data_IF_094220440260
#
_entry.id   IF_094220440260
#
_cell.length_a   1.000
_cell.length_b   1.000
_cell.length_c   1.000
_cell.angle_alpha   90.00
_cell.angle_beta   90.00
_cell.angle_gamma   90.00
#
_symmetry.space_group_name_H-M   'P 1'
#
loop_
_entity.id
_entity.type
_entity.pdbx_description
1 polymer ?
#
# COMPACT_ATOMS: atom_id res chain seq x y z
N UNK A 1 -49.41 -36.98 38.37
CA UNK A 1 -48.15 -36.64 37.86
C UNK A 1 -47.54 -35.41 38.02
N UNK A 2 -46.71 -34.79 38.73
CA UNK A 2 -46.40 -33.15 39.42
C UNK A 2 -45.05 -32.80 38.08
N UNK A 3 -45.40 -31.59 37.44
CA UNK A 3 -44.03 -31.43 36.43
C UNK A 3 -43.46 -30.82 37.37
N UNK A 4 -41.86 -31.08 37.97
CA UNK A 4 -40.54 -30.28 38.65
C UNK A 4 -40.03 -29.11 37.65
N UNK A 5 -41.20 -27.57 38.24
CA UNK A 5 -41.09 -26.77 37.83
C UNK A 5 -39.26 -26.31 37.65
N UNK A 6 -38.60 -26.58 38.45
CA UNK A 6 -37.26 -25.79 38.59
C UNK A 6 -36.26 -26.97 37.17
N UNK A 7 -36.61 -28.28 37.32
CA UNK A 7 -36.21 -28.79 36.09
C UNK A 7 -36.65 -28.37 34.86
N UNK A 8 -37.37 -27.66 34.81
CA UNK A 8 -37.84 -27.29 33.51
C UNK A 8 -37.17 -25.63 33.39
N UNK A 9 -37.58 -24.73 34.07
CA UNK A 9 -36.18 -23.84 33.87
C UNK A 9 -34.78 -23.74 33.42
N UNK A 10 -34.21 -25.01 34.10
CA UNK A 10 -33.11 -24.82 33.62
C UNK A 10 -32.70 -26.13 32.35
N UNK A 11 -34.05 -25.87 31.54
CA UNK A 11 -34.01 -26.82 30.08
C UNK A 11 -34.35 -25.66 29.58
N UNK A 12 -34.78 -24.88 29.60
CA UNK A 12 -35.09 -23.71 28.67
C UNK A 12 -34.30 -22.41 28.72
N UNK A 13 -32.91 -22.58 29.89
CA UNK A 13 -31.98 -21.32 30.07
C UNK A 13 -30.80 -22.26 29.24
N UNK A 14 -31.03 -23.80 29.42
CA UNK A 14 -29.76 -24.34 28.34
C UNK A 14 -30.66 -24.06 26.80
N UNK A 15 -31.64 -24.22 26.13
CA UNK A 15 -32.19 -23.82 25.01
C UNK A 15 -31.78 -22.63 24.43
N UNK A 16 -31.61 -21.63 25.26
CA UNK A 16 -31.91 -20.13 24.85
C UNK A 16 -30.32 -19.56 24.81
N UNK A 17 -29.39 -20.33 25.40
CA UNK A 17 -28.07 -20.43 25.36
C UNK A 17 -27.37 -21.05 24.31
N UNK A 18 -27.94 -22.11 24.03
CA UNK A 18 -27.61 -22.76 22.55
C UNK A 18 -27.93 -22.31 21.28
N UNK A 19 -28.98 -21.66 21.23
CA UNK A 19 -29.76 -20.68 19.89
C UNK A 19 -28.60 -19.48 20.19
N UNK A 20 -28.52 -18.82 20.92
CA UNK A 20 -27.85 -18.03 21.06
C UNK A 20 -26.69 -17.65 20.42
N UNK A 21 -25.97 -18.87 20.93
CA UNK A 21 -24.47 -19.49 20.17
C UNK A 21 -24.40 -20.00 18.81
N UNK A 22 -25.81 -20.35 19.15
CA UNK A 22 -25.41 -20.56 16.36
C UNK A 22 -26.00 -19.64 15.86
N UNK A 23 -26.52 -18.37 16.68
CA UNK A 23 -27.30 -17.25 16.03
C UNK A 23 -25.82 -15.87 16.03
N UNK A 24 -24.91 -16.47 16.87
CA UNK A 24 -24.01 -15.49 17.21
C UNK A 24 -22.98 -15.85 16.20
N UNK A 25 -22.72 -17.90 16.12
CA UNK A 25 -21.78 -18.41 14.80
C UNK A 25 -22.47 -17.75 13.56
N UNK A 26 -23.62 -17.96 13.18
CA UNK A 26 -24.45 -17.61 11.77
C UNK A 26 -23.88 -16.15 11.66
N UNK A 27 -24.11 -15.04 12.49
CA UNK A 27 -23.60 -13.91 12.70
C UNK A 27 -22.28 -13.43 12.17
N UNK A 28 -21.55 -14.03 12.60
CA UNK A 28 -19.96 -13.90 12.33
C UNK A 28 -19.88 -14.78 10.90
N UNK A 29 -20.01 -15.73 10.30
CA UNK A 29 -20.04 -16.25 8.97
C UNK A 29 -20.47 -15.36 7.96
N UNK A 30 -21.34 -14.53 8.31
CA UNK A 30 -21.93 -13.74 7.47
C UNK A 30 -21.49 -12.62 7.29
N UNK A 31 -21.03 -11.89 8.47
CA UNK A 31 -20.11 -10.74 8.61
C UNK A 31 -18.49 -11.23 7.84
N UNK A 32 -18.16 -12.58 8.24
CA UNK A 32 -16.63 -12.24 7.33
C UNK A 32 -17.25 -12.64 5.78
N UNK A 33 -18.54 -13.57 5.56
CA UNK A 33 -18.45 -13.18 4.38
C UNK A 33 -19.08 -12.21 3.81
N UNK A 34 -19.43 -11.18 4.05
CA UNK A 34 -19.62 -9.61 3.65
C UNK A 34 -18.36 -9.04 3.62
N UNK A 35 -17.36 -9.00 4.65
CA UNK A 35 -16.27 -8.18 4.78
C UNK A 35 -15.37 -9.05 3.16
N UNK A 36 -15.20 -10.34 3.35
CA UNK A 36 -14.83 -10.93 1.75
C UNK A 36 -15.48 -10.26 0.56
N UNK A 37 -16.25 -10.57 0.30
CA UNK A 37 -17.06 -9.46 -0.67
C UNK A 37 -17.28 -8.24 -0.91
N UNK A 38 -16.81 -7.14 0.27
CA UNK A 38 -16.64 -5.95 0.27
C UNK A 38 -14.94 -5.94 -0.33
N UNK A 39 -14.36 -6.38 -0.08
CA UNK A 39 -12.75 -6.21 -0.48
C UNK A 39 -12.55 -7.12 -2.07
N UNK A 40 -13.18 -8.09 -2.34
CA UNK A 40 -13.37 -8.09 -4.10
C UNK A 40 -14.30 -6.92 -4.82
N UNK A 41 -15.38 -6.51 -4.29
CA UNK A 41 -15.39 -4.90 -4.63
C UNK A 41 -15.27 -3.72 -4.80
N UNK A 42 -14.03 -3.84 -3.43
CA UNK A 42 -13.03 -2.79 -3.80
C UNK A 42 -12.19 -2.95 -4.37
N UNK A 43 -11.03 -4.05 -4.87
CA UNK A 43 -10.21 -4.72 -5.42
C UNK A 43 -11.05 -4.37 -6.85
N UNK A 44 -12.49 -4.54 -7.39
CA UNK A 44 -12.88 -3.70 -8.50
C UNK A 44 -12.89 -2.75 -8.90
N UNK A 45 -13.61 -1.80 -7.94
CA UNK A 45 -13.82 -0.69 -8.33
C UNK A 45 -13.13 0.66 -7.95
N UNK A 46 -11.97 -0.15 -7.03
CA UNK A 46 -10.95 1.30 -6.61
C UNK A 46 -10.06 0.96 -7.97
N UNK A 47 -9.32 2.44 -8.52
CA UNK A 47 -8.24 2.18 -9.33
C UNK A 47 -7.11 1.27 -8.80
N UNK A 48 -6.67 0.38 -9.95
CA UNK A 48 -5.92 -0.67 -9.53
C UNK A 48 -4.36 0.70 -9.72
N UNK A 49 -3.92 1.58 -10.04
CA UNK A 49 -3.09 2.50 -9.33
C UNK A 49 -2.81 2.77 -7.92
N UNK A 50 -4.24 2.67 -7.27
CA UNK A 50 -4.49 2.88 -5.52
C UNK A 50 -4.40 2.01 -4.66
N UNK A 51 -4.15 0.68 -5.43
CA UNK A 51 -3.91 -0.54 -4.54
C UNK A 51 -2.57 -1.25 -4.43
N UNK A 52 -2.27 -1.40 -3.32
CA UNK A 52 -0.85 -2.32 -3.21
C UNK A 52 -1.28 -3.74 -3.64
N UNK A 53 -0.34 -4.36 -5.01
CA UNK A 53 0.22 -6.10 -4.90
C UNK A 53 0.47 -6.59 -3.42
N UNK A 54 0.45 -7.90 -3.35
CA UNK A 54 1.26 -8.66 -2.36
C UNK A 54 2.64 -8.21 -2.17
N UNK A 55 3.11 -8.29 -3.31
CA UNK A 55 4.89 -7.72 -3.88
C UNK A 55 4.83 -6.26 -3.51
N UNK A 56 4.10 -5.62 -3.93
CA UNK A 56 4.76 -4.46 -3.67
C UNK A 56 4.21 -3.46 -2.14
N UNK A 57 3.47 -4.49 -1.62
CA UNK A 57 3.32 -4.35 0.05
C UNK A 57 4.31 -5.09 0.77
N UNK A 58 4.97 -6.24 0.22
CA UNK A 58 6.71 -6.87 0.65
C UNK A 58 7.89 -5.42 0.16
N UNK A 59 7.77 -5.03 -0.84
CA UNK A 59 8.52 -4.27 -1.01
C UNK A 59 8.47 -2.69 0.14
N UNK A 60 7.48 -1.96 0.29
CA UNK A 60 7.39 -1.32 0.97
C UNK A 60 7.60 -1.31 2.41
N UNK A 61 7.22 -2.75 3.04
CA UNK A 61 7.56 -3.39 4.39
C UNK A 61 9.47 -3.34 3.98
N UNK A 62 9.99 -3.87 3.25
CA UNK A 62 11.68 -3.87 3.20
C UNK A 62 12.07 -2.44 3.50
N UNK A 63 11.15 -1.87 2.68
CA UNK A 63 11.73 -0.19 2.19
C UNK A 63 11.78 0.63 3.75
N UNK A 64 11.11 0.21 4.59
CA UNK A 64 11.63 0.84 5.84
C UNK A 64 12.70 0.31 6.99
N UNK A 65 12.82 -1.38 6.55
CA UNK A 65 14.01 -2.08 7.25
C UNK A 65 14.97 -1.29 6.55
N UNK A 66 15.23 -1.11 5.15
CA UNK A 66 16.66 -0.57 4.42
C UNK A 66 16.65 0.76 4.76
N UNK A 67 15.62 2.20 5.06
CA UNK A 67 16.05 3.05 5.68
C UNK A 67 16.65 2.96 6.79
N UNK A 68 16.26 1.71 8.33
CA UNK A 68 16.58 2.00 9.41
C UNK A 68 17.95 1.70 9.30
N UNK A 69 18.41 0.53 8.67
CA UNK A 69 19.87 0.22 7.87
C UNK A 69 20.90 1.04 7.18
N UNK A 70 20.28 2.02 6.86
CA UNK A 70 20.89 3.22 6.03
C UNK A 70 21.61 2.53 4.79
N UNK A 71 20.74 1.65 4.24
CA UNK A 71 20.96 1.31 2.81
C UNK A 71 20.28 2.20 1.37
N UNK A 72 19.81 3.20 1.68
CA UNK A 72 18.90 3.70 1.01
C UNK A 72 20.05 5.09 0.69
N UNK A 73 20.24 5.42 -1.01
CA UNK A 73 21.33 5.80 -1.68
C UNK A 73 20.40 7.39 -2.19
N UNK A 74 21.15 8.11 -1.30
CA UNK A 74 20.39 9.98 -2.12
C UNK A 74 20.46 10.19 -3.04
N UNK A 75 19.76 10.62 -4.03
CA UNK A 75 20.22 10.70 -5.06
C UNK A 75 20.74 12.33 -5.04
N UNK A 76 21.62 11.92 -5.79
CA UNK A 76 23.20 13.68 -5.97
C UNK A 76 22.43 14.48 -5.93
N UNK A 77 22.63 15.66 -5.76
CA UNK A 77 22.13 16.56 -5.71
C UNK A 77 22.27 17.10 -7.02
N UNK A 78 21.14 17.85 -7.65
CA UNK A 78 21.69 19.00 -8.56
C UNK A 78 21.64 20.14 -8.32
N UNK A 79 22.95 20.89 -8.18
CA UNK A 79 23.06 22.32 -7.44
C UNK A 79 21.85 23.04 -6.71
N UNK A 80 22.45 23.97 -6.31
CA UNK A 80 21.99 24.97 -4.97
C UNK A 80 20.74 26.04 -5.28
N UNK A 81 19.80 26.01 -4.97
CA UNK A 81 19.39 27.48 -4.48
C UNK A 81 17.76 27.18 -4.43
N UNK A 82 16.98 26.51 -3.85
CA UNK A 82 15.68 26.66 -3.55
C UNK A 82 15.36 26.44 -2.06
N UNK A 83 14.68 27.14 -0.96
CA UNK A 83 13.93 26.34 0.03
C UNK A 83 13.05 25.85 0.24
N UNK A 84 12.89 24.58 -0.92
CA UNK A 84 11.65 24.16 -1.14
C UNK A 84 11.93 22.80 -1.48
N UNK A 85 13.22 22.25 -1.23
CA UNK A 85 13.23 20.49 -2.58
C UNK A 85 12.97 19.60 -1.58
N UNK A 86 12.94 18.55 -1.78
CA UNK A 86 12.52 17.43 -1.04
C UNK A 86 13.62 16.67 -1.52
N UNK A 87 14.19 15.89 -0.15
CA UNK A 87 15.60 14.71 -0.55
C UNK A 87 14.97 13.68 -1.04
N UNK A 88 15.29 13.22 -2.17
CA UNK A 88 14.85 11.78 -2.85
C UNK A 88 16.22 10.86 -2.76
N UNK A 89 15.82 10.11 -2.15
CA UNK A 89 16.40 8.42 -1.32
C UNK A 89 15.95 7.53 -2.76
N UNK A 90 17.19 6.64 -3.17
CA UNK A 90 16.31 5.28 -4.09
C UNK A 90 16.54 3.91 -2.82
N UNK A 91 15.42 3.42 -3.05
CA UNK A 91 15.90 2.23 -2.19
C UNK A 91 16.36 0.63 -3.24
N UNK A 92 17.07 -0.54 -2.74
CA UNK A 92 17.56 -1.08 -3.28
C UNK A 92 16.91 -1.73 -4.56
N UNK A 93 16.03 -1.64 -5.05
CA UNK A 93 15.36 -2.14 -6.22
C UNK A 93 15.72 -1.37 -7.21
N UNK A 94 15.22 0.33 -6.71
CA UNK A 94 15.29 1.04 -8.35
C UNK A 94 17.09 1.29 -7.82
N UNK A 95 18.15 1.21 -6.94
CA UNK A 95 19.71 0.85 -7.32
C UNK A 95 19.82 -0.05 -8.30
N UNK A 96 19.28 -1.24 -8.51
CA UNK A 96 19.27 -2.50 -9.77
C UNK A 96 18.82 -2.67 -10.47
N UNK A 97 17.57 -1.78 -10.66
CA UNK A 97 16.54 -1.00 -11.79
C UNK A 97 17.83 -0.16 -12.60
N UNK A 98 18.48 0.74 -11.88
CA UNK A 98 19.23 1.72 -12.48
C UNK A 98 20.53 1.27 -13.40
N UNK A 99 21.00 0.01 -13.25
CA UNK A 99 22.08 -0.50 -13.35
C UNK A 99 22.03 -1.17 -14.67
N UNK A 100 20.81 -2.10 -14.49
CA UNK A 100 20.26 -2.68 -16.02
C UNK A 100 19.71 -1.89 -16.96
N UNK A 101 19.39 -0.79 -16.66
CA UNK A 101 18.59 -0.12 -17.26
C UNK A 101 19.46 0.82 -18.58
N UNK A 102 18.98 0.89 -19.48
CA UNK A 102 19.79 1.90 -20.82
C UNK A 102 19.13 3.07 -20.33
N UNK A 103 20.43 3.76 -21.49
CA UNK A 103 20.74 5.26 -21.49
C UNK A 103 19.50 6.24 -21.47
N UNK A 104 18.31 5.82 -22.32
CA UNK A 104 17.07 6.42 -22.53
C UNK A 104 16.34 6.31 -21.04
N UNK A 105 16.19 5.12 -20.71
CA UNK A 105 15.54 4.93 -19.61
C UNK A 105 16.17 5.71 -18.36
N UNK A 106 17.61 5.54 -18.12
CA UNK A 106 18.17 6.35 -17.10
C UNK A 106 17.43 8.03 -17.01
N UNK A 107 18.04 8.11 -18.49
CA UNK A 107 17.76 9.50 -18.79
C UNK A 107 16.18 10.57 -17.91
N UNK A 108 14.93 9.32 -18.62
CA UNK A 108 13.76 9.93 -18.00
C UNK A 108 13.19 9.67 -16.50
N UNK A 109 14.12 8.65 -15.97
CA UNK A 109 13.66 8.32 -14.36
C UNK A 109 14.76 9.71 -14.14
N UNK A 110 15.75 10.17 -14.28
CA UNK A 110 16.54 11.52 -13.91
C UNK A 110 15.90 12.18 -13.75
N UNK A 111 15.03 13.35 -15.23
CA UNK A 111 13.61 13.43 -15.57
C UNK A 111 13.03 13.76 -14.36
N UNK A 112 12.06 12.57 -14.01
CA UNK A 112 11.46 12.51 -13.37
C UNK A 112 11.56 12.72 -11.67
N UNK A 113 12.80 12.33 -11.26
CA UNK A 113 13.42 12.40 -9.89
C UNK A 113 13.48 14.27 -9.91
N UNK A 114 13.98 14.76 -10.93
CA UNK A 114 14.03 16.06 -10.70
C UNK A 114 12.78 16.50 -10.11
N UNK A 115 11.54 16.32 -10.92
CA UNK A 115 10.41 17.24 -10.72
C UNK A 115 10.03 16.23 -9.31
N UNK A 116 10.22 15.29 -8.86
CA UNK A 116 9.76 14.86 -7.85
C UNK A 116 10.66 15.49 -6.77
N UNK A 117 11.68 16.18 -6.67
CA UNK A 117 12.59 17.55 -5.97
C UNK A 117 11.69 18.69 -5.56
N UNK A 118 11.23 18.90 -7.05
CA UNK A 118 10.92 19.99 -6.51
C UNK A 118 8.90 19.99 -6.33
N UNK A 119 8.42 19.31 -6.39
CA UNK A 119 6.95 18.63 -6.44
C UNK A 119 6.76 17.21 -6.06
N UNK A 120 6.77 16.42 -4.55
CA UNK A 120 6.60 15.55 -4.37
C UNK A 120 5.58 14.50 -5.21
N UNK A 121 4.36 15.42 -4.88
CA UNK A 121 3.18 14.93 -5.32
C UNK A 121 2.62 15.67 -6.75
N UNK A 122 2.92 15.90 -8.09
CA UNK A 122 2.79 15.98 -9.38
C UNK A 122 1.23 15.92 -9.29
N UNK A 123 0.85 16.30 -10.08
CA UNK A 123 -0.59 16.23 -10.70
C UNK A 123 -1.32 14.83 -11.06
N UNK A 124 -0.34 14.42 -11.49
CA UNK A 124 -0.04 12.69 -12.34
C UNK A 124 0.16 11.47 -11.26
N UNK A 125 0.25 12.02 -10.11
CA UNK A 125 0.53 11.26 -8.90
C UNK A 125 -0.18 10.84 -8.22
N UNK A 126 -0.82 9.47 -7.94
CA UNK A 126 -2.06 8.61 -7.81
C UNK A 126 -1.70 8.20 -5.86
N UNK A 127 -2.89 8.86 -5.19
CA UNK A 127 -2.34 8.23 -3.68
C UNK A 127 -2.56 6.65 -3.43
N UNK A 128 -1.65 5.79 -2.71
CA UNK A 128 -1.97 4.51 -2.70
C UNK A 128 -3.70 4.57 -1.14
N UNK A 129 -4.20 4.11 -1.34
CA UNK A 129 -5.37 4.27 -0.30
C UNK A 129 -5.27 2.87 0.65
N UNK A 130 -4.73 2.20 0.70
CA UNK A 130 -4.45 1.26 1.64
C UNK A 130 -3.70 1.07 2.89
N UNK A 131 -2.71 1.84 2.68
CA UNK A 131 -1.83 2.28 3.76
C UNK A 131 -2.04 3.50 4.39
N UNK A 132 -1.28 3.66 5.67
CA UNK A 132 -1.47 4.14 6.48
C UNK A 132 -0.58 5.34 6.16
N UNK A 133 0.72 5.38 5.54
CA UNK A 133 1.87 5.68 4.88
C UNK A 133 1.51 6.73 3.93
N UNK A 134 1.93 7.48 3.47
CA UNK A 134 1.99 8.53 2.62
C UNK A 134 2.42 7.73 1.26
N UNK A 135 2.47 6.69 0.65
CA UNK A 135 2.64 6.11 -0.82
C UNK A 135 1.79 6.02 -2.19
N UNK A 136 2.78 6.82 -2.98
CA UNK A 136 1.73 7.27 -4.01
C UNK A 136 2.56 6.31 -5.15
N UNK A 137 1.92 6.67 -6.75
CA UNK A 137 2.32 6.09 -7.52
C UNK A 137 2.07 6.73 -9.21
N UNK A 138 3.24 7.04 -9.54
CA UNK A 138 3.58 7.60 -10.83
C UNK A 138 4.13 7.38 -11.88
N UNK A 139 3.05 7.58 -12.77
CA UNK A 139 3.48 6.99 -14.62
C UNK A 139 3.96 7.85 -15.13
N UNK A 140 5.23 8.26 -15.68
CA UNK A 140 5.84 8.63 -16.02
C UNK A 140 6.31 8.42 -17.87
N UNK A 141 5.37 8.08 -18.96
CA UNK A 141 5.17 7.78 -19.80
C UNK A 141 4.95 5.79 -19.99
N UNK A 142 6.19 4.82 -19.83
CA UNK A 142 6.08 4.09 -20.11
C UNK A 142 6.69 3.17 -18.47
N UNK A 143 6.92 4.17 -17.40
CA UNK A 143 7.57 3.42 -16.00
C UNK A 143 6.31 3.92 -15.32
N UNK A 144 6.31 3.06 -14.02
CA UNK A 144 5.41 3.16 -12.81
C UNK A 144 6.49 3.12 -11.71
N UNK A 145 6.63 4.67 -10.65
CA UNK A 145 6.94 4.51 -9.60
C UNK A 145 6.13 4.57 -8.50
N UNK A 146 6.73 3.20 -7.31
CA UNK A 146 5.73 3.37 -6.24
C UNK A 146 6.70 4.49 -5.39
N UNK A 147 6.25 5.12 -4.41
CA UNK A 147 7.33 5.80 -3.59
C UNK A 147 6.78 6.15 -2.66
N UNK A 148 7.17 6.56 -1.19
CA UNK A 148 6.99 7.23 0.01
C UNK A 148 7.04 8.84 -0.16
N UNK A 149 6.25 9.58 0.81
CA UNK A 149 6.60 10.90 0.91
C UNK A 149 6.68 11.42 2.91
N UNK A 150 8.13 11.71 3.07
CA UNK A 150 7.65 12.08 4.58
C UNK A 150 7.98 13.63 4.68
N UNK A 151 6.40 14.43 4.82
CA UNK A 151 6.37 15.82 4.83
C UNK A 151 7.10 16.55 6.33
N UNK A 152 7.35 15.74 7.13
CA UNK A 152 7.93 16.19 8.08
C UNK A 152 9.13 16.40 7.93
N UNK A 153 10.19 15.97 7.43
CA UNK A 153 11.61 15.52 7.00
C UNK A 153 11.56 15.76 5.90
N UNK A 154 10.51 16.14 5.01
CA UNK A 154 11.01 16.52 3.71
C UNK A 154 11.49 15.35 2.47
N UNK A 155 11.32 14.26 3.45
CA UNK A 155 12.31 13.20 2.34
C UNK A 155 11.15 12.48 1.58
N UNK A 156 11.20 11.81 -0.06
CA UNK A 156 10.60 10.98 -0.87
C UNK A 156 11.66 9.39 -0.90
N UNK A 157 11.45 8.56 -0.85
CA UNK A 157 11.94 7.61 -0.70
C UNK A 157 11.01 6.49 -1.98
N UNK A 158 11.84 6.36 -3.15
CA UNK A 158 11.38 5.71 -4.55
C UNK A 158 11.75 4.01 -4.07
N UNK A 159 10.87 3.80 -4.26
CA UNK A 159 10.66 2.04 -3.53
C UNK A 159 10.94 1.36 -4.65
N UNK A 160 10.23 1.10 -5.82
CA UNK A 160 10.75 0.53 -7.15
C UNK A 160 10.38 1.48 -8.20
N UNK A 161 10.88 1.35 -9.45
CA UNK A 161 10.43 1.70 -10.97
C UNK A 161 10.15 0.38 -11.55
N UNK A 162 8.98 0.64 -12.53
CA UNK A 162 8.86 -1.17 -12.94
C UNK A 162 8.17 -0.38 -14.74
N UNK A 163 8.74 -1.22 -15.40
CA UNK A 163 7.82 -0.61 -16.67
C UNK A 163 6.33 -0.75 -17.00
N UNK A 164 5.80 -0.53 -17.26
CA UNK A 164 4.28 -0.60 -17.86
C UNK A 164 4.58 -1.59 -18.69
N UNK A 165 4.30 -2.85 -18.76
CA UNK A 165 3.71 -3.76 -19.55
C UNK A 165 2.70 -3.95 -19.48
N UNK A 166 1.48 -3.73 -21.22
CA UNK A 166 0.92 -3.62 -21.45
C UNK A 166 0.03 -5.31 -21.31
N UNK A 167 0.61 -5.96 -20.04
CA UNK A 167 0.02 -7.04 -19.79
C UNK A 167 -1.23 -6.87 -18.63
N UNK A 168 -1.90 -5.77 -19.31
CA UNK A 168 -3.74 -5.89 -18.53
C UNK A 168 -4.72 -5.75 -20.07
N UNK A 169 -4.65 -7.04 -20.83
CA UNK A 169 -5.32 -7.10 -21.67
C UNK A 169 -6.99 -8.43 -20.91
#
# INVERSE_FOLDING_TARGET
MTVNINKLGEYIEIVVLMNMDRIEKKLFEEINFIKKQLGEIKEHMVDIDSLLTAEEKELVFRSFENEARGKLVPLKKLEESNSKMFEVFLDIPVQDFLEEAGESINSQVKETLKELVLDPVPHRAKRVIESPQKLFRLRPGHLRFLYRVDYETRTLVVITIEPVSRIYR
#
